data_IF_937409384376
#
_entry.id   IF_937409384376
#
_cell.length_a   1.000
_cell.length_b   1.000
_cell.length_c   1.000
_cell.angle_alpha   90.00
_cell.angle_beta   90.00
_cell.angle_gamma   90.00
#
_symmetry.space_group_name_H-M   'P 1'
#
loop_
_entity.id
_entity.type
_entity.pdbx_description
1 polymer ?
#
# COMPACT_ATOMS: atom_id res chain seq x y z
N UNK A 1 6.00 29.42 -14.96
CA UNK A 1 6.60 28.13 -14.43
C UNK A 1 6.24 28.88 -13.16
N UNK A 2 5.41 28.13 -12.26
CA UNK A 2 5.25 28.95 -10.94
C UNK A 2 5.96 27.24 -10.16
N UNK A 3 6.43 27.24 -8.69
CA UNK A 3 7.57 26.51 -8.21
C UNK A 3 7.03 24.95 -7.53
N UNK A 4 7.53 23.70 -8.11
CA UNK A 4 7.31 22.78 -7.19
C UNK A 4 7.11 22.54 -6.11
N UNK A 5 6.23 23.09 -4.88
CA UNK A 5 6.03 23.02 -3.32
C UNK A 5 4.68 21.73 -3.28
N UNK A 6 4.03 21.58 -4.03
CA UNK A 6 2.96 20.71 -3.81
C UNK A 6 3.46 19.36 -3.85
N UNK A 7 4.83 18.90 -4.46
CA UNK A 7 4.99 17.53 -4.78
C UNK A 7 5.74 16.56 -3.54
N UNK A 8 6.31 17.84 -2.20
CA UNK A 8 7.10 16.76 -1.56
C UNK A 8 6.22 16.66 0.09
N UNK A 9 4.88 17.42 0.14
CA UNK A 9 3.83 17.27 1.28
C UNK A 9 2.91 15.94 0.89
N UNK A 10 2.89 15.68 -0.57
CA UNK A 10 2.02 14.47 -1.31
C UNK A 10 2.69 13.17 -0.86
N UNK A 11 4.45 13.38 -1.28
CA UNK A 11 5.06 11.88 -0.77
C UNK A 11 5.10 11.83 0.47
N UNK A 12 5.23 12.85 1.32
CA UNK A 12 5.33 12.36 2.67
C UNK A 12 4.01 11.72 3.46
N UNK A 13 3.34 12.08 2.73
CA UNK A 13 2.33 11.10 3.25
C UNK A 13 1.53 9.88 2.72
N UNK A 14 2.15 9.55 1.82
CA UNK A 14 1.71 8.48 1.09
C UNK A 14 2.59 7.43 1.62
N UNK A 15 4.05 7.61 1.75
CA UNK A 15 5.14 6.97 2.97
C UNK A 15 4.17 7.02 4.15
N UNK A 16 4.07 7.82 4.94
CA UNK A 16 3.08 7.70 6.18
C UNK A 16 2.06 6.34 5.90
N UNK A 17 1.27 6.45 4.93
CA UNK A 17 0.44 5.57 4.85
C UNK A 17 0.83 4.20 4.47
N UNK A 18 1.95 3.55 3.33
CA UNK A 18 2.78 2.80 3.35
C UNK A 18 3.26 1.95 4.42
N UNK A 19 3.80 3.17 5.26
CA UNK A 19 4.17 2.65 6.99
C UNK A 19 3.19 1.79 7.26
N UNK A 20 1.78 3.00 7.50
CA UNK A 20 1.06 2.19 8.64
C UNK A 20 0.69 1.23 8.13
N UNK A 21 0.22 0.86 6.62
CA UNK A 21 -0.20 -0.06 5.84
C UNK A 21 0.38 -1.34 6.66
N UNK A 22 1.81 -1.49 6.40
CA UNK A 22 2.99 -2.29 6.65
C UNK A 22 3.06 -2.58 8.34
N UNK A 23 2.00 -2.11 8.82
CA UNK A 23 2.23 -2.21 10.76
C UNK A 23 0.82 -2.49 11.24
N UNK A 24 0.04 -2.62 10.16
CA UNK A 24 -1.35 -2.94 10.30
C UNK A 24 -1.66 -4.34 11.29
N UNK A 25 -0.53 -5.07 11.29
CA UNK A 25 -0.29 -6.07 12.30
C UNK A 25 -0.71 -5.48 13.84
N UNK A 26 -0.15 -4.65 14.24
CA UNK A 26 0.17 -3.82 15.17
C UNK A 26 -1.52 -3.21 16.24
N UNK A 27 -2.12 -2.52 14.94
CA UNK A 27 -3.10 -1.97 15.03
C UNK A 27 -4.21 -2.63 15.30
N UNK A 28 -3.98 -3.75 14.77
CA UNK A 28 -5.39 -5.14 14.82
C UNK A 28 -5.03 -5.56 16.34
N UNK A 29 -3.81 -5.83 16.82
CA UNK A 29 -3.60 -6.31 17.91
C UNK A 29 -3.56 -5.81 19.13
N UNK A 30 -3.38 -4.49 19.08
CA UNK A 30 -3.98 -3.44 20.21
C UNK A 30 -5.64 -3.98 20.15
N UNK A 31 -6.44 -4.03 18.66
CA UNK A 31 -7.77 -4.05 19.05
C UNK A 31 -8.11 -5.33 19.54
N UNK A 32 -7.46 -6.42 19.11
CA UNK A 32 -8.02 -7.78 19.27
C UNK A 32 -7.73 -7.93 20.91
N UNK A 33 -6.49 -6.83 21.68
CA UNK A 33 -6.68 -7.16 23.09
C UNK A 33 -7.57 -6.22 23.84
N UNK A 34 -7.91 -5.29 23.42
CA UNK A 34 -9.07 -4.43 23.72
C UNK A 34 -10.48 -5.51 23.61
N UNK A 35 -10.79 -6.56 22.72
CA UNK A 35 -11.82 -7.47 22.75
C UNK A 35 -11.80 -8.49 23.77
N UNK A 36 -10.75 -8.83 23.73
CA UNK A 36 -10.18 -10.13 24.76
C UNK A 36 -10.73 -9.24 25.97
N UNK A 37 -10.18 -8.11 26.84
CA UNK A 37 -10.23 -7.21 27.88
C UNK A 37 -12.27 -7.61 27.98
N UNK A 38 -12.99 -7.04 27.26
CA UNK A 38 -14.53 -6.84 27.22
C UNK A 38 -15.53 -8.34 27.50
N UNK A 39 -14.22 -9.21 26.35
CA UNK A 39 -15.06 -10.54 26.75
C UNK A 39 -14.55 -10.82 27.98
N UNK A 40 -13.71 -10.57 28.63
CA UNK A 40 -13.14 -11.80 30.16
C UNK A 40 -14.29 -10.85 31.13
N UNK A 41 -14.57 -10.26 30.60
CA UNK A 41 -15.79 -9.36 31.89
C UNK A 41 -17.28 -10.07 31.57
N UNK A 42 -17.49 -10.61 30.88
CA UNK A 42 -18.12 -11.99 30.73
C UNK A 42 -17.92 -13.03 31.21
N UNK A 43 -16.72 -13.90 31.71
CA UNK A 43 -16.31 -14.41 31.80
C UNK A 43 -15.54 -14.68 33.46
N UNK A 44 -15.02 -13.95 33.80
CA UNK A 44 -14.62 -13.83 35.30
C UNK A 44 -16.08 -13.57 36.63
N UNK A 45 -17.36 -13.11 35.98
CA UNK A 45 -18.59 -13.15 36.67
C UNK A 45 -19.52 -14.11 36.39
N UNK A 46 -19.13 -15.23 35.32
CA UNK A 46 -19.69 -16.01 34.80
C UNK A 46 -20.80 -16.76 35.49
N UNK A 47 -21.22 -16.80 36.71
CA UNK A 47 -21.85 -17.84 37.70
C UNK A 47 -23.23 -16.91 38.17
N UNK A 48 -23.01 -15.58 37.99
CA UNK A 48 -24.07 -14.26 38.33
C UNK A 48 -23.90 -13.06 37.69
N UNK A 49 -23.72 -12.76 36.68
CA UNK A 49 -23.76 -12.06 36.09
C UNK A 49 -25.37 -11.02 35.44
N UNK A 50 -25.56 -10.14 35.65
CA UNK A 50 -27.38 -9.75 35.51
C UNK A 50 -27.43 -9.97 33.79
N UNK A 51 -28.22 -10.07 33.57
CA UNK A 51 -28.68 -9.87 32.24
C UNK A 51 -28.90 -8.18 31.58
N UNK A 52 -29.07 -7.42 32.25
CA UNK A 52 -28.96 -6.29 32.14
C UNK A 52 -27.34 -5.89 31.60
N UNK A 53 -26.34 -6.40 32.51
CA UNK A 53 -25.13 -6.33 32.48
C UNK A 53 -23.96 -6.88 31.99
N UNK A 54 -24.96 -7.70 31.27
CA UNK A 54 -24.43 -8.79 29.90
C UNK A 54 -24.57 -7.85 28.74
N UNK A 55 -26.28 -7.49 28.71
CA UNK A 55 -26.62 -6.46 27.43
C UNK A 55 -25.54 -5.11 27.56
N UNK A 56 -25.10 -4.87 28.60
CA UNK A 56 -24.14 -3.72 28.37
C UNK A 56 -22.72 -3.74 28.05
N UNK A 57 -22.20 -4.70 28.57
CA UNK A 57 -21.21 -5.60 27.89
C UNK A 57 -21.50 -6.00 26.39
N UNK A 58 -21.86 -6.69 25.95
CA UNK A 58 -22.60 -6.84 24.44
C UNK A 58 -22.61 -5.38 24.15
N UNK A 59 -23.22 -4.83 24.24
CA UNK A 59 -23.21 -3.49 23.55
C UNK A 59 -21.69 -2.30 23.71
N UNK A 60 -20.77 -2.72 24.26
CA UNK A 60 -19.29 -2.20 24.03
C UNK A 60 -18.86 -3.13 23.17
N UNK A 61 -18.94 -4.20 23.17
CA UNK A 61 -18.41 -5.42 22.49
C UNK A 61 -19.01 -5.24 20.52
N UNK A 62 -20.33 -4.69 20.98
CA UNK A 62 -21.01 -4.02 19.49
C UNK A 62 -20.68 -2.87 18.91
N UNK A 63 -20.54 -2.00 20.06
CA UNK A 63 -18.89 -0.92 19.18
C UNK A 63 -17.79 -1.16 18.83
N UNK A 64 -17.30 -2.00 19.26
CA UNK A 64 -15.81 -2.43 19.34
C UNK A 64 -15.88 -3.16 17.83
N UNK A 65 -16.83 -4.24 17.71
CA UNK A 65 -16.85 -4.53 16.70
C UNK A 65 -17.31 -4.02 14.99
N UNK A 66 -18.34 -3.09 15.66
CA UNK A 66 -18.85 -2.90 14.52
C UNK A 66 -18.34 -2.55 13.11
N UNK A 67 -16.67 -1.40 13.30
CA UNK A 67 -16.20 -1.42 12.07
C UNK A 67 -15.37 -2.26 11.94
N UNK A 68 -14.95 -3.47 12.59
CA UNK A 68 -14.21 -4.51 12.09
C UNK A 68 -14.80 -5.58 12.07
N UNK A 69 -15.56 -6.34 12.28
CA UNK A 69 -15.88 -7.73 11.86
C UNK A 69 -17.51 -7.59 11.82
N UNK A 70 -18.55 -7.89 10.73
CA UNK A 70 -19.67 -8.22 10.40
C UNK A 70 -20.56 -9.34 11.14
N UNK A 71 -19.45 -10.80 11.29
CA UNK A 71 -20.29 -11.26 11.80
C UNK A 71 -20.05 -11.20 13.27
N UNK A 72 -18.98 -11.11 14.07
CA UNK A 72 -18.72 -10.96 15.26
C UNK A 72 -20.35 -9.99 16.04
N UNK A 73 -20.55 -8.73 14.99
CA UNK A 73 -21.32 -7.72 15.73
C UNK A 73 -22.47 -8.16 15.51
N UNK A 74 -22.87 -9.05 14.72
CA UNK A 74 -24.48 -9.81 14.29
C UNK A 74 -24.61 -10.74 15.32
N UNK A 75 -23.68 -11.51 15.42
CA UNK A 75 -23.23 -12.68 16.62
C UNK A 75 -24.08 -12.09 18.37
N UNK A 76 -23.23 -10.74 18.28
CA UNK A 76 -23.46 -9.77 19.63
C UNK A 76 -25.02 -9.24 19.59
N UNK A 77 -25.49 -8.54 18.54
CA UNK A 77 -26.91 -8.28 18.30
C UNK A 77 -27.60 -8.90 18.66
N UNK A 78 -27.59 -10.10 18.10
CA UNK A 78 -28.50 -11.49 18.43
C UNK A 78 -28.68 -11.72 19.91
N UNK A 79 -27.24 -11.95 20.73
CA UNK A 79 -27.46 -11.73 21.83
C UNK A 79 -28.25 -11.54 22.74
N UNK A 80 -28.11 -10.03 22.53
CA UNK A 80 -28.58 -8.95 22.86
C UNK A 80 -30.00 -8.81 22.77
N UNK A 81 -30.65 -8.99 21.61
CA UNK A 81 -32.02 -9.43 21.48
C UNK A 81 -32.50 -10.25 22.39
N UNK A 82 -31.96 -11.58 22.29
CA UNK A 82 -32.55 -12.67 22.96
C UNK A 82 -32.38 -12.28 24.82
N UNK A 83 -31.57 -11.54 25.12
CA UNK A 83 -31.75 -10.58 26.30
C UNK A 83 -33.13 -9.89 26.19
N UNK A 84 -32.95 -8.95 25.93
CA UNK A 84 -34.08 -8.20 25.28
C UNK A 84 -35.66 -8.49 25.36
N UNK A 85 -35.41 -9.72 24.83
CA UNK A 85 -36.98 -10.88 25.24
C UNK A 85 -36.96 -11.16 26.43
N UNK A 86 -35.58 -11.71 26.77
CA UNK A 86 -36.09 -12.25 28.15
C UNK A 86 -36.68 -11.35 28.91
N UNK A 87 -35.93 -10.24 29.08
CA UNK A 87 -36.42 -8.73 29.87
C UNK A 87 -37.62 -8.35 29.57
N UNK A 88 -38.15 -8.60 28.83
CA UNK A 88 -39.45 -8.23 28.03
C UNK A 88 -39.45 -6.98 27.73
N UNK A 89 -38.00 -5.93 27.33
CA UNK A 89 -37.96 -4.59 27.20
C UNK A 89 -37.87 -4.09 25.75
N UNK A 90 -38.93 -3.39 26.01
CA UNK A 90 -39.42 -3.23 24.38
C UNK A 90 -38.39 -1.98 23.68
N UNK A 91 -38.15 -1.32 24.38
CA UNK A 91 -37.09 -0.36 24.28
C UNK A 91 -35.77 -0.96 23.24
N UNK A 92 -35.19 -1.80 24.31
CA UNK A 92 -34.12 -2.81 23.88
C UNK A 92 -34.22 -3.46 23.09
N UNK A 93 -35.41 -4.32 22.45
CA UNK A 93 -35.88 -5.16 21.48
C UNK A 93 -35.50 -3.99 20.56
N UNK A 94 -36.38 -3.07 20.52
CA UNK A 94 -36.57 -2.00 18.78
C UNK A 94 -34.80 -1.36 19.17
N UNK A 95 -34.20 -1.70 19.79
CA UNK A 95 -32.55 -0.59 19.58
C UNK A 95 -31.93 -2.02 18.94
N UNK A 96 -32.13 -2.99 19.09
CA UNK A 96 -31.35 -4.34 18.63
C UNK A 96 -31.48 -4.89 17.52
N UNK A 97 -33.17 -4.34 16.58
CA UNK A 97 -33.68 -4.47 15.77
C UNK A 97 -33.39 -3.30 15.18
N UNK A 98 -33.30 -1.90 15.63
CA UNK A 98 -32.67 -1.10 14.55
C UNK A 98 -30.80 -1.20 14.40
N UNK A 99 -30.67 -1.81 15.42
CA UNK A 99 -29.21 -1.69 15.15
C UNK A 99 -28.78 -3.21 13.74
N UNK A 100 -29.55 -3.99 14.06
CA UNK A 100 -29.33 -5.13 13.01
C UNK A 100 -30.02 -4.63 11.40
N UNK A 101 -31.26 -3.82 11.47
CA UNK A 101 -31.05 -3.13 10.34
C UNK A 101 -30.39 -2.09 9.42
N UNK A 102 -29.64 -1.77 10.13
CA UNK A 102 -28.55 -0.60 9.85
C UNK A 102 -26.84 -1.45 9.76
N UNK A 103 -26.79 -2.62 10.65
CA UNK A 103 -25.91 -3.80 9.87
C UNK A 103 -26.43 -3.91 8.59
N UNK A 104 -27.48 -4.69 8.49
CA UNK A 104 -27.72 -4.94 7.12
C UNK A 104 -27.75 -4.08 6.45
N UNK A 105 -28.29 -3.28 6.55
CA UNK A 105 -27.77 -1.81 5.44
C UNK A 105 -26.36 -1.32 5.14
N UNK A 106 -25.50 -1.43 5.81
CA UNK A 106 -24.26 -0.95 6.14
C UNK A 106 -23.22 -2.18 4.72
N UNK A 107 -23.94 -3.45 4.69
CA UNK A 107 -23.21 -4.49 3.82
C UNK A 107 -24.24 -4.69 2.94
N UNK A 108 -24.92 -3.94 2.13
CA UNK A 108 -25.98 -4.01 1.24
C UNK A 108 -27.26 -5.03 1.49
N UNK A 109 -28.09 -5.18 2.42
CA UNK A 109 -28.82 -6.27 2.76
C UNK A 109 -30.15 -5.61 2.43
N UNK A 110 -30.17 -4.78 1.83
CA UNK A 110 -31.34 -3.38 2.10
C UNK A 110 -32.59 -4.32 2.20
N UNK A 111 -33.34 -5.33 1.63
CA UNK A 111 -34.47 -5.75 1.98
C UNK A 111 -34.80 -6.37 2.84
N UNK A 112 -33.33 -6.93 3.47
CA UNK A 112 -33.82 -7.83 4.87
C UNK A 112 -34.00 -5.82 6.00
N UNK A 113 -33.12 -5.63 5.40
CA UNK A 113 -33.10 -5.04 6.35
C UNK A 113 -34.45 -3.39 7.03
N UNK A 114 -34.81 -3.40 5.47
CA UNK A 114 -36.54 -2.49 5.53
C UNK A 114 -37.10 -3.25 5.85
N UNK A 115 -37.55 -5.10 6.04
CA UNK A 115 -38.70 -5.22 6.57
C UNK A 115 -38.35 -5.49 8.26
N UNK A 116 -36.99 -5.54 8.66
CA UNK A 116 -36.87 -4.97 10.25
C UNK A 116 -37.32 -3.69 10.48
N UNK A 117 -37.13 -2.82 9.55
CA UNK A 117 -37.34 -1.16 10.23
C UNK A 117 -38.91 -1.04 10.57
N UNK A 118 -39.89 -2.04 9.44
CA UNK A 118 -41.18 -1.96 9.54
C UNK A 118 -41.91 -2.52 10.90
N UNK A 119 -41.22 -3.50 11.50
CA UNK A 119 -41.42 -4.08 12.46
C UNK A 119 -40.75 -3.30 14.01
N UNK A 120 -40.01 -2.06 13.70
CA UNK A 120 -40.03 -1.08 14.96
C UNK A 120 -41.10 -0.27 15.26
N UNK A 121 -41.36 -0.26 16.57
CA UNK A 121 -42.49 1.18 16.84
C UNK A 121 -41.96 2.25 17.62
N UNK A 122 -41.89 3.06 16.69
CA UNK A 122 -41.27 4.53 16.96
C UNK A 122 -41.67 5.13 18.32
N UNK A 123 -42.80 4.69 18.68
CA UNK A 123 -43.03 5.26 20.17
C UNK A 123 -42.00 5.05 21.32
N UNK A 124 -41.24 3.62 21.40
CA UNK A 124 -40.59 3.44 22.13
C UNK A 124 -38.70 3.91 21.41
N UNK A 125 -38.78 4.52 20.92
CA UNK A 125 -37.69 5.33 19.99
C UNK A 125 -37.23 6.37 21.12
N UNK A 126 -35.90 6.70 21.54
CA UNK A 126 -35.55 8.11 22.29
C UNK A 126 -35.48 9.05 20.54
N UNK A 127 -34.79 9.93 20.76
CA UNK A 127 -34.31 11.53 19.64
C UNK A 127 -33.67 10.59 19.07
N UNK A 128 -32.49 9.50 19.66
CA UNK A 128 -31.05 9.52 18.85
C UNK A 128 -31.86 8.31 17.91
N UNK A 129 -32.13 7.07 18.47
CA UNK A 129 -32.48 6.44 17.81
C UNK A 129 -33.65 6.49 16.76
N UNK A 130 -34.21 7.38 17.01
CA UNK A 130 -35.07 7.85 15.99
C UNK A 130 -34.12 8.47 14.82
N UNK A 131 -33.25 9.46 14.97
CA UNK A 131 -32.80 10.03 13.79
C UNK A 131 -31.80 8.51 13.08
N UNK A 132 -31.31 7.47 13.62
CA UNK A 132 -30.67 6.22 13.20
C UNK A 132 -31.77 5.65 12.72
N UNK A 133 -32.96 5.51 13.04
CA UNK A 133 -33.81 4.64 12.24
C UNK A 133 -34.36 5.76 11.33
N UNK A 134 -34.14 6.97 10.66
CA UNK A 134 -34.32 7.53 9.56
C UNK A 134 -33.36 7.33 8.74
N UNK A 135 -32.01 7.61 9.29
CA UNK A 135 -30.88 7.37 8.70
C UNK A 135 -30.66 6.25 7.84
N UNK A 136 -31.05 5.08 9.03
CA UNK A 136 -30.93 4.09 8.02
C UNK A 136 -31.64 3.63 6.77
N UNK A 137 -33.00 4.08 6.85
CA UNK A 137 -33.69 4.34 5.41
C UNK A 137 -33.11 5.07 4.30
N UNK A 138 -32.54 6.66 5.08
CA UNK A 138 -32.13 7.65 4.07
C UNK A 138 -30.70 6.79 3.48
N UNK A 139 -30.33 6.15 3.88
CA UNK A 139 -28.88 5.19 3.59
C UNK A 139 -29.33 4.35 2.55
N UNK A 140 -30.55 3.49 2.80
CA UNK A 140 -30.55 2.49 2.09
C UNK A 140 -31.43 3.34 1.19
N UNK A 141 -32.24 4.13 0.75
CA UNK A 141 -32.47 5.10 -0.76
C UNK A 141 -31.56 5.55 -0.87
N UNK A 142 -30.47 6.41 -0.86
CA UNK A 142 -29.33 6.38 -1.22
C UNK A 142 -28.53 5.42 -2.00
N UNK A 143 -28.58 4.27 -1.31
CA UNK A 143 -27.75 3.20 -1.91
C UNK A 143 -28.21 3.04 -3.50
N UNK A 144 -29.57 2.48 -2.73
CA UNK A 144 -30.72 1.66 -3.89
C UNK A 144 -30.45 3.12 -5.10
N UNK A 145 -30.27 4.72 -4.92
CA UNK A 145 -30.28 5.37 -6.07
C UNK A 145 -29.12 5.21 -6.97
N UNK A 146 -28.12 5.13 -6.41
CA UNK A 146 -27.04 4.80 -6.96
C UNK A 146 -26.75 3.76 -7.59
N UNK A 147 -26.98 2.73 -7.43
CA UNK A 147 -27.59 1.42 -7.78
C UNK A 147 -28.42 1.36 -9.34
N UNK A 148 -29.33 2.30 -9.13
CA UNK A 148 -30.51 1.95 -10.05
C UNK A 148 -30.08 2.22 -11.36
N UNK A 149 -30.36 0.92 -12.35
CA UNK A 149 -30.49 1.03 -14.05
C UNK A 149 -31.44 2.15 -13.90
N UNK A 150 -32.55 1.82 -13.71
CA UNK A 150 -34.06 2.62 -14.20
C UNK A 150 -34.17 4.11 -13.69
N UNK A 151 -34.68 5.08 -14.58
CA UNK A 151 -34.88 6.61 -14.58
C UNK A 151 -36.28 6.28 -13.81
N UNK A 152 -36.87 5.75 -13.63
CA UNK A 152 -38.18 5.70 -12.66
C UNK A 152 -37.99 4.94 -11.54
N UNK A 153 -37.11 4.27 -11.09
CA UNK A 153 -36.37 3.62 -10.15
C UNK A 153 -35.70 4.57 -9.26
N UNK A 154 -34.95 5.43 -9.71
CA UNK A 154 -33.65 5.94 -9.54
C UNK A 154 -34.82 7.50 -9.19
N UNK A 155 -35.91 8.24 -9.97
CA UNK A 155 -36.51 9.15 -9.11
C UNK A 155 -37.40 8.38 -7.76
N UNK A 156 -37.52 7.69 -7.64
CA UNK A 156 -38.61 6.93 -6.71
C UNK A 156 -37.46 6.92 -5.36
N UNK A 157 -36.50 6.22 -5.83
CA UNK A 157 -35.33 6.36 -4.60
C UNK A 157 -34.92 7.53 -4.13
N UNK A 158 -34.63 8.65 -4.90
CA UNK A 158 -34.37 9.70 -4.40
C UNK A 158 -35.27 10.87 -3.75
N UNK A 159 -36.69 10.43 -4.24
CA UNK A 159 -37.92 10.96 -3.20
C UNK A 159 -37.98 10.72 -1.73
N UNK A 160 -37.97 9.36 -1.79
CA UNK A 160 -37.90 8.69 -0.47
C UNK A 160 -36.36 9.14 0.44
N UNK A 161 -35.19 9.35 -0.13
CA UNK A 161 -34.27 9.84 0.67
C UNK A 161 -34.34 11.47 0.98
N UNK A 162 -35.12 11.78 -0.15
CA UNK A 162 -35.46 13.26 0.49
C UNK A 162 -36.20 13.59 1.84
N UNK A 163 -37.70 12.78 1.60
CA UNK A 163 -38.46 12.30 2.46
C UNK A 163 -37.94 12.20 4.22
N UNK A 164 -37.10 11.34 4.33
CA UNK A 164 -36.17 10.86 5.84
C UNK A 164 -35.42 11.65 5.39
N UNK A 165 -34.56 12.25 5.09
CA UNK A 165 -33.79 13.57 5.26
C UNK A 165 -34.92 15.07 5.87
N UNK A 166 -35.97 15.15 5.67
CA UNK A 166 -36.98 15.83 6.03
C UNK A 166 -37.31 15.64 7.48
N UNK A 167 -37.76 14.08 7.56
CA UNK A 167 -37.56 13.45 8.57
C UNK A 167 -36.79 13.87 9.73
N UNK A 168 -35.52 13.79 9.54
CA UNK A 168 -34.53 14.20 10.57
C UNK A 168 -33.57 15.52 11.10
N UNK A 169 -34.21 16.46 9.74
CA UNK A 169 -33.86 17.70 9.85
C UNK A 169 -34.62 18.40 11.49
N UNK A 170 -35.62 18.33 11.64
CA UNK A 170 -36.40 18.78 13.06
C UNK A 170 -35.39 18.51 14.18
N UNK A 171 -35.03 17.26 14.21
CA UNK A 171 -33.89 16.51 15.56
C UNK A 171 -32.16 16.63 15.66
N UNK A 172 -32.21 17.23 14.61
CA UNK A 172 -30.93 17.47 14.42
C UNK A 172 -30.39 19.36 14.96
N UNK A 173 -29.51 19.42 16.36
CA UNK A 173 -29.34 20.94 16.56
C UNK A 173 -28.08 21.52 15.50
N UNK A 174 -28.08 22.72 15.45
CA UNK A 174 -27.55 23.44 14.68
C UNK A 174 -25.59 23.42 15.00
N UNK A 175 -25.52 22.87 15.92
CA UNK A 175 -23.78 22.41 16.59
C UNK A 175 -23.66 21.30 16.60
N UNK A 176 -24.72 20.13 16.60
CA UNK A 176 -24.23 18.99 16.02
C UNK A 176 -23.77 18.33 14.90
N UNK A 177 -22.66 17.59 14.72
CA UNK A 177 -21.78 16.99 13.46
C UNK A 177 -23.15 16.68 12.58
N UNK A 178 -24.19 16.27 12.70
CA UNK A 178 -25.24 15.73 11.65
C UNK A 178 -25.93 16.49 10.60
N UNK A 179 -25.93 17.93 11.78
CA UNK A 179 -26.39 19.18 11.05
C UNK A 179 -25.35 19.76 9.99
N UNK A 180 -24.00 19.80 10.53
CA UNK A 180 -23.27 20.40 10.25
C UNK A 180 -22.86 19.62 8.58
N UNK A 181 -22.55 18.01 8.29
CA UNK A 181 -23.00 17.21 7.87
C UNK A 181 -24.08 17.75 6.46
N UNK A 182 -25.21 17.83 6.85
CA UNK A 182 -26.31 17.91 6.05
C UNK A 182 -25.90 19.58 5.22
N UNK A 183 -25.60 20.41 5.81
CA UNK A 183 -25.14 21.94 5.31
C UNK A 183 -23.97 21.36 4.42
N UNK A 184 -22.90 20.23 4.38
CA UNK A 184 -21.98 20.03 3.75
C UNK A 184 -22.00 19.80 2.55
N UNK A 185 -23.19 18.63 2.27
CA UNK A 185 -23.54 18.05 1.41
C UNK A 185 -24.12 18.68 0.47
N UNK A 186 -25.68 19.70 1.67
CA UNK A 186 -26.43 20.99 0.19
C UNK A 186 -25.13 21.95 -0.73
N UNK A 187 -24.47 22.32 0.20
CA UNK A 187 -23.79 23.27 -0.40
C UNK A 187 -22.17 22.22 -1.51
N UNK A 188 -22.23 21.27 -1.44
CA UNK A 188 -21.76 20.29 -2.26
C UNK A 188 -22.60 20.34 -3.57
N UNK A 189 -23.75 20.35 -3.64
CA UNK A 189 -24.68 19.91 -4.36
C UNK A 189 -25.15 21.09 -5.23
N UNK A 190 -24.56 22.69 -4.33
CA UNK A 190 -24.98 23.64 -5.19
C UNK A 190 -23.52 24.18 -5.61
N UNK A 191 -22.95 23.36 -5.75
CA UNK A 191 -21.23 23.55 -5.95
C UNK A 191 -20.42 25.14 -5.68
N UNK A 192 -20.71 25.25 -3.83
CA UNK A 192 -20.16 26.40 -3.38
C UNK A 192 -18.96 25.58 -2.80
N UNK A 193 -18.14 25.24 -3.80
CA UNK A 193 -17.05 24.53 -3.22
C UNK A 193 -16.46 24.61 -1.39
N UNK A 194 -15.94 26.50 -1.86
CA UNK A 194 -15.24 27.08 -0.77
C UNK A 194 -15.90 26.83 0.68
N UNK A 195 -17.35 27.06 0.60
CA UNK A 195 -17.85 27.72 1.63
C UNK A 195 -18.14 25.54 2.55
N UNK A 196 -18.47 24.97 1.57
CA UNK A 196 -18.38 23.37 1.66
C UNK A 196 -16.93 22.84 2.67
N UNK A 197 -15.84 23.62 2.30
CA UNK A 197 -14.44 23.39 2.37
C UNK A 197 -14.82 23.73 4.00
N UNK A 198 -15.54 24.67 4.21
CA UNK A 198 -15.23 25.99 5.16
C UNK A 198 -16.00 24.97 6.61
N UNK A 199 -17.13 24.39 6.24
CA UNK A 199 -18.06 23.13 7.02
C UNK A 199 -17.24 22.40 7.51
N UNK A 200 -16.79 21.74 6.38
CA UNK A 200 -15.81 20.30 6.46
C UNK A 200 -14.85 20.43 7.27
N UNK A 201 -13.73 21.88 7.15
CA UNK A 201 -12.88 21.97 8.46
C UNK A 201 -13.45 22.07 9.82
N UNK A 202 -14.06 22.60 9.87
CA UNK A 202 -15.28 22.99 11.90
C UNK A 202 -15.27 21.85 11.79
N UNK A 203 -15.92 20.55 11.05
CA UNK A 203 -16.25 19.29 11.24
C UNK A 203 -14.63 18.77 11.25
N UNK A 204 -14.17 18.86 10.78
CA UNK A 204 -12.50 18.10 10.96
C UNK A 204 -11.79 18.65 12.37
N UNK A 205 -12.01 20.07 12.39
CA UNK A 205 -11.41 20.14 13.75
C UNK A 205 -12.01 19.58 15.36
N UNK A 206 -12.82 19.72 15.28
CA UNK A 206 -13.63 18.77 15.65
C UNK A 206 -13.74 17.02 16.29
N UNK A 207 -12.73 16.08 15.26
CA UNK A 207 -12.59 15.02 14.89
C UNK A 207 -11.04 14.86 15.56
N UNK A 208 -11.15 13.63 15.60
CA UNK A 208 -9.36 13.15 16.24
C UNK A 208 -8.71 11.82 15.54
N UNK A 209 -8.04 11.99 15.00
CA UNK A 209 -7.22 11.19 13.92
C UNK A 209 -7.76 9.55 14.48
N UNK A 210 -7.59 8.78 13.57
CA UNK A 210 -8.07 7.25 14.01
C UNK A 210 -9.83 7.24 15.14
N UNK A 211 -10.49 7.76 14.27
CA UNK A 211 -11.60 7.91 14.50
C UNK A 211 -12.73 7.24 13.66
N UNK A 212 -13.62 7.01 13.55
CA UNK A 212 -15.03 7.12 12.83
C UNK A 212 -15.28 8.35 11.73
N UNK A 213 -15.31 9.58 12.75
CA UNK A 213 -15.61 10.55 12.50
C UNK A 213 -14.68 11.18 11.39
N UNK A 214 -13.55 10.97 12.08
CA UNK A 214 -12.43 11.40 11.00
C UNK A 214 -12.41 10.53 9.94
N UNK A 215 -11.89 9.80 9.56
CA UNK A 215 -12.10 8.79 8.54
C UNK A 215 -13.22 9.25 7.66
N UNK A 216 -14.45 9.58 8.09
CA UNK A 216 -15.39 10.13 6.91
C UNK A 216 -15.31 11.13 6.58
N UNK A 217 -15.00 12.09 7.83
CA UNK A 217 -14.93 13.77 6.94
C UNK A 217 -13.94 14.39 5.97
N UNK A 218 -12.83 13.51 6.41
CA UNK A 218 -11.82 13.69 5.58
C UNK A 218 -12.15 12.64 3.88
N UNK A 219 -12.63 11.40 4.46
CA UNK A 219 -13.38 10.84 2.96
C UNK A 219 -13.99 12.24 2.36
N UNK A 220 -14.84 12.31 2.82
CA UNK A 220 -16.19 13.77 2.05
C UNK A 220 -14.96 14.31 1.43
N UNK A 221 -13.98 15.32 2.12
CA UNK A 221 -13.35 15.78 1.85
C UNK A 221 -12.65 15.68 0.18
N UNK A 222 -12.06 14.32 0.35
CA UNK A 222 -11.58 13.65 -0.72
C UNK A 222 -12.41 14.31 -2.10
N UNK A 223 -13.85 13.43 -1.74
CA UNK A 223 -15.00 14.03 -2.55
C UNK A 223 -15.37 15.13 -3.51
N UNK A 224 -14.94 16.49 -2.37
CA UNK A 224 -14.98 17.67 -3.01
C UNK A 224 -13.97 18.13 -3.31
N UNK A 225 -12.91 17.94 -3.51
CA UNK A 225 -11.63 17.92 -4.44
C UNK A 225 -11.61 17.47 -5.60
N UNK A 226 -12.35 15.98 -5.50
CA UNK A 226 -12.61 15.33 -6.74
C UNK A 226 -13.77 15.99 -7.70
N UNK A 227 -14.50 16.49 -6.89
CA UNK A 227 -15.73 17.51 -7.85
C UNK A 227 -15.10 18.72 -8.59
N UNK A 228 -14.22 19.07 -7.63
CA UNK A 228 -13.12 20.58 -8.08
C UNK A 228 -12.35 19.82 -8.97
N UNK A 229 -12.06 18.94 -8.95
CA UNK A 229 -10.74 18.10 -10.23
C UNK A 229 -9.46 18.99 -9.67
N UNK A 230 -9.26 18.68 -8.29
CA UNK A 230 -8.08 19.03 -7.59
C UNK A 230 -7.37 17.63 -7.22
N UNK A 231 -6.89 16.59 -8.09
CA UNK A 231 -6.44 15.19 -7.79
C UNK A 231 -5.40 15.35 -6.70
N UNK A 232 -4.75 16.36 -6.48
CA UNK A 232 -3.80 16.19 -5.70
C UNK A 232 -4.24 16.37 -4.24
N UNK A 233 -4.75 16.84 -4.20
CA UNK A 233 -5.89 16.77 -2.97
C UNK A 233 -6.74 16.29 -2.86
N UNK A 234 -7.43 15.44 -3.36
CA UNK A 234 -8.35 14.21 -3.20
C UNK A 234 -7.96 12.89 -2.63
N UNK A 235 -6.35 12.86 -3.23
CA UNK A 235 -5.40 12.01 -3.21
C UNK A 235 -4.75 12.12 -1.50
N UNK A 236 -4.66 13.34 -1.15
CA UNK A 236 -3.63 13.90 0.38
C UNK A 236 -4.50 13.13 1.29
N UNK A 237 -6.33 13.59 0.81
CA UNK A 237 -7.34 13.20 1.97
C UNK A 237 -7.92 12.12 1.90
N UNK A 238 -7.84 11.25 0.55
CA UNK A 238 -8.34 9.70 0.39
C UNK A 238 -6.90 9.36 1.35
N UNK A 239 -5.81 9.33 1.29
CA UNK A 239 -4.28 9.01 2.10
C UNK A 239 -5.00 9.82 3.51
N UNK A 240 -4.75 10.26 3.94
CA UNK A 240 -5.50 10.35 5.57
C UNK A 240 -6.43 10.09 6.17
N UNK A 241 -7.45 9.40 4.97
CA UNK A 241 -9.13 8.52 5.91
C UNK A 241 -8.38 7.34 5.80
N UNK A 242 -7.78 6.52 4.66
CA UNK A 242 -7.41 5.09 4.94
C UNK A 242 -6.27 5.15 6.38
N UNK A 243 -5.34 6.26 6.47
CA UNK A 243 -4.84 6.04 7.61
C UNK A 243 -5.08 6.14 8.79
N UNK A 244 -6.49 6.63 9.06
CA UNK A 244 -7.50 7.32 10.32
C UNK A 244 -7.62 5.74 10.44
N UNK A 245 -8.37 5.25 8.85
CA UNK A 245 -9.14 3.50 9.07
C UNK A 245 -8.27 2.63 10.23
N UNK A 246 -6.92 2.21 9.08
CA UNK A 246 -5.99 1.78 9.56
C UNK A 246 -5.71 1.47 10.68
N UNK A 247 -5.64 2.71 11.29
CA UNK A 247 -5.09 3.20 12.84
C UNK A 247 -6.26 2.57 13.95
N UNK A 248 -7.46 2.76 13.70
CA UNK A 248 -8.62 2.61 13.83
C UNK A 248 -9.08 1.05 13.63
N UNK A 249 -8.45 0.20 13.01
CA UNK A 249 -8.62 -1.31 12.51
C UNK A 249 -10.21 -1.39 11.77
N UNK A 250 -10.56 -0.32 10.87
CA UNK A 250 -11.59 -0.38 10.32
C UNK A 250 -11.70 -0.97 9.24
N UNK A 251 -12.33 -2.16 9.10
CA UNK A 251 -12.15 -2.78 8.22
C UNK A 251 -13.21 -2.39 6.57
N UNK A 252 -14.59 -2.33 6.83
CA UNK A 252 -15.73 -1.91 6.29
C UNK A 252 -15.11 -0.12 5.74
N UNK A 253 -13.80 0.16 4.52
CA UNK A 253 -13.09 1.08 4.13
C UNK A 253 -13.40 1.72 2.81
N UNK A 254 -13.30 2.90 2.14
CA UNK A 254 -13.83 2.93 1.03
C UNK A 254 -12.14 3.58 0.23
N UNK A 255 -11.45 4.27 0.79
CA UNK A 255 -10.76 5.15 0.52
C UNK A 255 -9.47 5.11 0.06
N UNK A 256 -8.99 3.92 0.52
CA UNK A 256 -7.95 3.20 0.19
C UNK A 256 -7.83 2.24 -1.77
N UNK A 257 -9.27 1.93 -1.36
CA UNK A 257 -9.50 1.51 -3.15
C UNK A 257 -9.98 2.28 -4.05
N UNK A 258 -10.27 3.39 -3.16
CA UNK A 258 -10.74 4.44 -4.58
C UNK A 258 -9.22 5.36 -4.69
N UNK A 259 -7.68 5.27 -3.52
CA UNK A 259 -6.62 5.93 -3.90
C UNK A 259 -5.73 4.98 -4.83
N UNK A 260 -6.47 3.63 -5.05
CA UNK A 260 -5.97 2.37 -6.02
C UNK A 260 -6.25 3.12 -7.19
N UNK A 261 -7.22 3.50 -7.39
CA UNK A 261 -7.66 3.86 -8.82
C UNK A 261 -6.84 4.76 -9.20
N UNK A 262 -7.17 5.86 -8.43
CA UNK A 262 -6.23 7.11 -8.56
C UNK A 262 -5.10 7.06 -8.54
N UNK A 263 -4.05 6.11 -8.43
CA UNK A 263 -2.53 5.61 -8.68
C UNK A 263 -2.36 4.33 -10.12
N UNK A 264 -3.67 3.82 -9.85
CA UNK A 264 -3.20 3.29 -11.08
C UNK A 264 -3.64 4.33 -12.67
N UNK A 265 -4.52 5.19 -12.20
CA UNK A 265 -4.26 6.28 -13.30
C UNK A 265 -3.22 7.06 -13.97
N UNK A 266 -2.78 7.28 -12.86
CA UNK A 266 -1.49 7.74 -12.75
C UNK A 266 0.49 7.10 -13.31
N UNK A 267 -0.45 5.50 -13.81
CA UNK A 267 0.64 4.53 -13.83
C UNK A 267 1.62 4.08 -13.30
N UNK A 268 1.64 4.43 -11.87
CA UNK A 268 2.04 3.48 -10.60
C UNK A 268 1.54 2.42 -10.10
N UNK A 269 0.94 1.51 -11.15
CA UNK A 269 0.52 -0.10 -11.18
C UNK A 269 1.55 -0.89 -9.68
N UNK A 270 2.18 -0.82 -9.47
CA UNK A 270 2.91 -1.38 -8.36
C UNK A 270 2.07 -0.60 -7.13
N UNK A 271 1.95 0.28 -6.25
CA UNK A 271 1.24 1.26 -5.98
C UNK A 271 -0.25 0.86 -5.34
N UNK A 272 -0.76 1.25 -6.92
CA UNK A 272 -1.94 1.09 -6.70
C UNK A 272 -2.67 -0.88 -6.69
N UNK A 273 -1.58 -1.78 -7.01
CA UNK A 273 -1.96 -3.41 -6.76
C UNK A 273 -1.61 -3.49 -4.82
N UNK A 274 -0.94 -2.41 -4.17
CA UNK A 274 -0.79 -3.49 -2.78
C UNK A 274 -2.20 -2.56 -2.54
N UNK A 275 -2.72 -1.33 -2.53
CA UNK A 275 -3.54 -0.84 -2.15
C UNK A 275 -4.96 -1.37 -2.18
N UNK A 276 -5.52 -1.53 -3.31
CA UNK A 276 -6.42 -2.83 -3.80
C UNK A 276 -6.06 -4.12 -3.14
N UNK A 277 -5.08 -4.65 -3.12
CA UNK A 277 -5.38 -5.99 -2.30
C UNK A 277 -5.45 -5.58 -0.86
N UNK A 278 -4.98 -4.75 -0.44
CA UNK A 278 -5.42 -4.09 1.03
C UNK A 278 -6.85 -4.20 1.03
N UNK A 279 -7.48 -3.48 0.62
CA UNK A 279 -9.10 -3.10 0.43
C UNK A 279 -9.37 -4.51 0.22
N UNK A 280 -9.46 -5.23 -0.73
CA UNK A 280 -9.63 -6.24 -0.50
C UNK A 280 -9.67 -7.23 0.51
N UNK A 281 -8.87 -7.50 0.65
CA UNK A 281 -8.44 -8.24 2.06
C UNK A 281 -9.29 -7.90 3.59
N UNK A 282 -9.51 -6.80 3.52
CA UNK A 282 -10.20 -6.05 4.50
C UNK A 282 -11.91 -6.14 4.22
N UNK A 283 -12.03 -6.37 3.02
CA UNK A 283 -13.25 -6.65 2.64
C UNK A 283 -13.85 -7.92 3.15
N UNK A 284 -13.28 -9.05 2.48
CA UNK A 284 -13.58 -10.18 2.93
C UNK A 284 -13.24 -10.26 4.32
N UNK A 285 -12.49 -9.77 5.42
CA UNK A 285 -12.38 -10.22 6.26
C UNK A 285 -14.00 -9.27 7.06
N UNK A 286 -14.00 -8.55 6.49
CA UNK A 286 -15.21 -7.63 7.07
C UNK A 286 -16.42 -8.61 7.20
N UNK A 287 -16.95 -9.42 6.17
CA UNK A 287 -17.95 -9.73 5.03
C UNK A 287 -18.36 -8.68 4.30
N UNK A 288 -18.23 -7.80 4.07
CA UNK A 288 -18.85 -6.88 3.64
C UNK A 288 -19.49 -6.99 1.86
N UNK A 289 -20.78 -7.27 1.52
CA UNK A 289 -20.66 -7.98 0.16
C UNK A 289 -20.73 -6.46 -0.85
N UNK A 290 -21.61 -5.37 -0.43
CA UNK A 290 -21.88 -4.27 -0.98
C UNK A 290 -20.07 -3.57 -1.38
N UNK A 291 -18.84 -3.65 -0.46
CA UNK A 291 -17.48 -3.31 -1.02
C UNK A 291 -17.00 -4.28 -1.81
N UNK A 292 -17.22 -5.63 -1.83
CA UNK A 292 -16.73 -6.60 -2.39
C UNK A 292 -16.81 -6.07 -4.05
N UNK A 293 -18.41 -5.93 -3.99
CA UNK A 293 -18.74 -5.85 -5.08
C UNK A 293 -18.62 -4.31 -5.71
N UNK A 294 -18.38 -3.42 -5.16
CA UNK A 294 -17.90 -1.81 -5.75
C UNK A 294 -16.53 -2.42 -5.66
N UNK A 295 -15.61 -3.16 -5.66
CA UNK A 295 -14.26 -2.95 -5.80
C UNK A 295 -13.67 -3.75 -6.94
N UNK A 296 -14.80 -5.22 -7.35
CA UNK A 296 -14.53 -5.91 -8.18
C UNK A 296 -13.87 -5.80 -8.94
N UNK A 297 -14.34 -5.07 -10.07
CA UNK A 297 -13.78 -4.11 -11.30
C UNK A 297 -12.66 -3.62 -11.17
N UNK A 298 -12.33 -2.84 -9.91
CA UNK A 298 -11.27 -2.36 -10.41
C UNK A 298 -9.67 -3.19 -9.43
N UNK A 299 -10.10 -4.29 -8.80
CA UNK A 299 -9.03 -5.18 -8.55
C UNK A 299 -9.04 -6.06 -9.78
N UNK A 300 -10.02 -6.18 -10.50
CA UNK A 300 -9.51 -7.56 -11.53
C UNK A 300 -8.68 -6.54 -12.77
N UNK A 301 -9.01 -5.17 -12.65
CA UNK A 301 -8.27 -4.59 -13.58
C UNK A 301 -6.72 -4.34 -13.33
N UNK A 302 -6.53 -4.26 -11.53
CA UNK A 302 -5.62 -3.56 -11.25
C UNK A 302 -4.67 -5.17 -11.45
N UNK A 303 -4.83 -5.76 -10.75
CA UNK A 303 -4.18 -7.14 -10.80
C UNK A 303 -3.66 -7.63 -11.89
N UNK A 304 -4.75 -7.35 -13.00
CA UNK A 304 -4.20 -7.94 -14.13
C UNK A 304 -3.46 -6.92 -14.92
N UNK A 305 -3.51 -6.05 -14.83
CA UNK A 305 -2.08 -4.98 -14.83
C UNK A 305 -1.05 -5.32 -14.50
N UNK A 306 -0.78 -5.70 -13.32
CA UNK A 306 0.47 -5.83 -12.38
C UNK A 306 1.02 -7.30 -12.65
N UNK A 307 0.33 -8.23 -13.23
CA UNK A 307 0.20 -9.62 -13.44
C UNK A 307 1.40 -9.16 -14.95
N UNK A 308 0.71 -8.50 -16.11
CA UNK A 308 1.05 -8.13 -17.03
C UNK A 308 2.73 -7.67 -16.94
N UNK A 309 2.60 -6.56 -16.40
CA UNK A 309 3.99 -5.90 -16.02
C UNK A 309 5.01 -6.81 -14.70
N UNK A 310 4.67 -7.46 -14.48
CA UNK A 310 5.34 -8.81 -13.32
C UNK A 310 6.45 -9.34 -14.87
N UNK A 311 5.64 -9.83 -15.75
CA UNK A 311 5.72 -10.90 -16.61
C UNK A 311 6.90 -10.07 -17.47
N UNK A 312 6.70 -8.79 -17.77
CA UNK A 312 7.05 -8.01 -18.69
C UNK A 312 8.66 -7.77 -18.42
N UNK A 313 9.01 -7.87 -16.66
CA UNK A 313 10.12 -7.55 -16.08
C UNK A 313 11.14 -8.58 -15.68
N UNK A 314 10.12 -9.77 -15.85
CA UNK A 314 10.81 -11.38 -15.70
C UNK A 314 11.73 -11.60 -17.14
N UNK A 315 10.69 -11.06 -18.13
CA UNK A 315 11.13 -11.40 -19.67
C UNK A 315 12.29 -10.16 -19.45
N UNK A 316 12.36 -9.25 -19.23
CA UNK A 316 13.33 -8.37 -19.50
C UNK A 316 14.68 -8.66 -18.58
N UNK A 317 14.69 -9.21 -17.35
CA UNK A 317 15.54 -9.83 -16.65
C UNK A 317 16.37 -10.88 -17.04
N UNK A 318 15.58 -11.80 -18.06
CA UNK A 318 15.95 -13.15 -18.40
C UNK A 318 16.82 -12.52 -19.65
N UNK A 319 16.59 -11.79 -20.36
CA UNK A 319 17.03 -11.46 -21.62
C UNK A 319 18.25 -10.88 -21.08
N UNK A 320 18.19 -9.69 -20.32
CA UNK A 320 19.22 -9.42 -19.51
C UNK A 320 20.39 -10.14 -18.72
N UNK A 321 20.22 -11.25 -18.42
CA UNK A 321 20.97 -12.59 -18.16
C UNK A 321 21.69 -13.02 -19.14
N UNK A 322 21.04 -13.27 -20.05
CA UNK A 322 21.21 -13.69 -21.43
C UNK A 322 22.69 -12.91 -22.01
N UNK A 323 22.19 -11.75 -22.07
CA UNK A 323 23.34 -10.74 -22.60
C UNK A 323 24.85 -10.37 -21.68
N UNK A 324 24.69 -10.33 -20.35
CA UNK A 324 25.21 -10.70 -19.49
C UNK A 324 26.48 -11.80 -19.22
N UNK A 325 25.98 -12.62 -19.58
CA UNK A 325 25.97 -14.32 -20.24
C UNK A 325 27.27 -14.30 -20.88
N UNK A 326 27.05 -13.63 -22.06
CA UNK A 326 27.72 -13.65 -23.09
C UNK A 326 28.95 -12.70 -23.25
N UNK A 327 28.64 -11.62 -22.35
CA UNK A 327 29.77 -10.80 -22.66
C UNK A 327 31.33 -10.96 -21.27
N UNK A 328 30.22 -12.04 -20.39
CA UNK A 328 31.36 -12.89 -19.12
C UNK A 328 32.12 -13.68 -20.31
N UNK A 329 31.43 -14.54 -20.90
CA UNK A 329 31.96 -15.64 -21.83
C UNK A 329 33.35 -14.94 -22.82
N UNK A 330 32.82 -13.69 -23.51
CA UNK A 330 33.83 -12.95 -24.44
C UNK A 330 34.93 -12.55 -23.34
N UNK A 331 34.49 -12.06 -22.15
CA UNK A 331 35.44 -11.22 -21.30
C UNK A 331 36.64 -12.66 -20.71
N UNK A 332 35.85 -13.42 -20.55
CA UNK A 332 36.79 -15.18 -20.16
C UNK A 332 37.84 -15.44 -21.18
N UNK A 333 37.46 -15.30 -22.54
CA UNK A 333 38.25 -15.79 -23.71
C UNK A 333 39.23 -14.98 -23.82
N UNK A 334 38.64 -14.02 -23.89
CA UNK A 334 39.45 -12.01 -23.59
C UNK A 334 41.12 -12.62 -22.49
N UNK A 335 40.73 -12.71 -21.56
CA UNK A 335 41.42 -12.51 -20.58
C UNK A 335 42.10 -14.45 -20.82
N UNK A 336 41.53 -15.25 -20.91
CA UNK A 336 42.28 -16.71 -21.73
C UNK A 336 43.67 -16.26 -22.51
N UNK A 337 43.01 -15.22 -23.85
CA UNK A 337 44.03 -15.09 -24.83
C UNK A 337 45.30 -14.21 -24.83
N UNK A 338 45.26 -13.26 -23.91
CA UNK A 338 45.83 -12.15 -23.13
C UNK A 338 46.31 -12.94 -22.01
N UNK A 339 46.55 -13.91 -21.33
CA UNK A 339 47.59 -15.08 -20.78
C UNK A 339 48.25 -15.86 -21.32
N UNK A 340 47.35 -16.57 -22.60
CA UNK A 340 48.27 -16.91 -23.38
C UNK A 340 49.29 -15.89 -24.13
N UNK A 341 49.07 -15.39 -25.02
CA UNK A 341 49.83 -14.12 -25.65
C UNK A 341 51.09 -14.02 -24.64
N UNK A 342 50.35 -13.57 -23.53
CA UNK A 342 51.88 -13.16 -22.47
C UNK A 342 52.72 -14.32 -22.33
N UNK A 343 52.31 -15.54 -22.00
CA UNK A 343 53.06 -16.54 -21.82
C UNK A 343 54.32 -16.98 -22.98
N UNK A 344 53.46 -16.79 -24.44
CA UNK A 344 54.28 -16.79 -25.48
C UNK A 344 55.56 -15.87 -25.41
N UNK A 345 55.30 -14.68 -25.22
CA UNK A 345 55.99 -13.54 -25.34
C UNK A 345 57.20 -13.74 -23.89
N UNK A 346 56.78 -14.29 -22.72
CA UNK A 346 57.83 -14.65 -22.32
C UNK A 346 58.68 -15.59 -22.87
N UNK A 347 58.45 -16.95 -22.93
CA UNK A 347 59.49 -17.91 -23.84
C UNK A 347 59.96 -16.85 -24.98
N UNK A 348 59.60 -16.06 -25.77
CA UNK A 348 60.54 -15.34 -26.56
C UNK A 348 61.52 -14.51 -26.37
N UNK A 349 61.12 -13.89 -25.11
CA UNK A 349 61.88 -13.42 -24.32
C UNK A 349 63.35 -13.90 -23.76
N UNK A 350 62.77 -14.80 -22.99
CA UNK A 350 63.89 -15.94 -22.55
C UNK A 350 65.07 -16.59 -23.55
N UNK A 351 63.83 -17.29 -24.81
CA UNK A 351 65.00 -17.78 -26.18
C UNK A 351 65.68 -16.25 -26.75
N UNK A 352 65.46 -14.93 -26.65
CA UNK A 352 66.59 -13.70 -27.20
C UNK A 352 67.27 -13.89 -25.84
N UNK A 353 66.89 -13.65 -24.58
CA UNK A 353 68.12 -13.92 -23.88
C UNK A 353 69.05 -14.81 -24.16
N UNK A 354 69.07 -16.15 -24.00
CA UNK A 354 69.44 -16.89 -24.58
C UNK A 354 70.75 -17.09 -25.88
N UNK A 355 69.86 -16.39 -26.67
CA UNK A 355 70.42 -16.14 -28.04
C UNK A 355 71.73 -14.99 -28.43
N UNK A 356 71.29 -14.15 -27.29
CA UNK A 356 71.75 -13.01 -26.97
C UNK A 356 73.28 -13.34 -26.17
N UNK A 357 72.87 -13.88 -25.45
CA UNK A 357 74.31 -14.89 -23.97
C UNK A 357 75.25 -15.27 -25.76
N UNK A 358 75.01 -16.57 -26.07
CA UNK A 358 75.51 -16.85 -26.94
C UNK A 358 76.17 -15.74 -27.80
N UNK A 359 75.38 -14.58 -28.53
CA UNK A 359 75.92 -13.83 -28.77
C UNK A 359 77.17 -13.22 -28.45
N UNK A 360 77.26 -13.23 -27.36
CA UNK A 360 78.03 -12.03 -26.20
C UNK A 360 79.51 -13.25 -26.52
N UNK A 361 79.19 -14.90 -26.32
CA UNK A 361 80.11 -15.61 -25.90
C UNK A 361 81.24 -15.64 -27.10
N UNK A 362 80.11 -15.58 -28.42
CA UNK A 362 80.63 -15.93 -29.47
C UNK A 362 81.68 -14.55 -29.62
N UNK A 363 80.91 -13.26 -29.53
CA UNK A 363 81.82 -12.41 -30.12
C UNK A 363 83.26 -12.02 -28.57
N UNK A 364 82.98 -12.33 -27.23
CA UNK A 364 84.53 -12.31 -26.86
C UNK A 364 85.47 -13.52 -27.11
N UNK A 365 84.51 -14.77 -27.91
CA UNK A 365 85.95 -15.95 -28.57
C UNK A 365 86.40 -14.73 -29.43
N UNK A 366 86.03 -14.34 -30.71
CA UNK A 366 86.12 -13.50 -31.51
C UNK A 366 87.29 -12.32 -31.17
N UNK A 367 87.03 -11.71 -30.19
CA UNK A 367 88.05 -11.07 -29.34
C UNK A 367 88.95 -11.33 -28.62
N UNK A 368 89.19 -12.44 -28.15
CA UNK A 368 89.77 -12.80 -27.70
C UNK A 368 91.06 -13.77 -28.55
N UNK A 369 90.75 -14.56 -29.89
CA UNK A 369 91.32 -14.70 -30.75
C UNK A 369 91.87 -13.75 -31.42
N UNK A 370 91.28 -12.51 -31.86
CA UNK A 370 92.01 -11.07 -32.49
C UNK A 370 92.85 -10.76 -31.81
N UNK A 371 92.89 -10.56 -30.28
CA UNK A 371 93.61 -10.11 -29.61
C UNK A 371 94.98 -11.51 -29.25
N UNK A 372 94.70 -12.65 -29.60
CA UNK A 372 96.19 -13.75 -29.19
C UNK A 372 96.48 -13.48 -31.15
N UNK A 373 95.87 -13.23 -31.56
CA UNK A 373 96.62 -13.15 -33.55
C UNK A 373 97.03 -11.78 -33.41
N UNK A 374 96.81 -10.84 -32.86
CA UNK A 374 97.84 -9.51 -32.54
C UNK A 374 98.60 -9.62 -31.57
N UNK A 375 99.02 -10.52 -30.39
CA UNK A 375 100.09 -10.47 -29.76
C UNK A 375 100.88 -11.80 -30.27
N UNK A 376 100.64 -12.75 -31.33
CA UNK A 376 101.10 -13.53 -31.93
C UNK A 376 101.72 -12.82 -33.43
N UNK A 377 101.21 -12.12 -33.51
CA UNK A 377 101.91 -11.13 -34.99
C UNK A 377 102.97 -9.75 -34.08
N UNK A 378 102.90 -9.74 -32.81
CA UNK A 378 103.65 -8.90 -32.30
C UNK A 378 105.09 -9.71 -31.43
N UNK A 379 104.74 -10.85 -31.34
CA UNK A 379 105.88 -11.72 -30.94
C UNK A 379 106.93 -12.00 -32.04
N UNK A 380 105.87 -12.46 -33.04
CA UNK A 380 107.15 -13.41 -34.30
C UNK A 380 107.69 -12.19 -34.56
N UNK A 381 107.89 -11.24 -34.99
CA UNK A 381 108.78 -10.62 -35.10
C UNK A 381 110.00 -10.15 -34.11
N UNK A 382 109.89 -10.52 -32.79
CA UNK A 382 110.73 -10.15 -31.96
C UNK A 382 110.96 -11.86 -31.78
N UNK A 383 110.79 -12.90 -31.80
CA UNK A 383 111.43 -13.96 -32.02
C UNK A 383 112.18 -14.53 -33.90
N UNK A 384 111.69 -13.69 -34.44
CA UNK A 384 112.41 -13.42 -35.78
C UNK A 384 113.97 -12.68 -35.57
N UNK A 385 114.16 -11.66 -34.49
CA UNK A 385 115.12 -10.75 -34.45
C UNK A 385 116.20 -11.60 -33.31
N UNK A 386 115.48 -12.54 -32.19
CA UNK A 386 116.19 -12.97 -31.46
C UNK A 386 116.96 -14.82 -31.78
N UNK A 387 116.47 -15.38 -33.02
CA UNK A 387 116.64 -16.16 -34.12
C UNK A 387 117.93 -15.89 -34.92
N UNK A 388 117.97 -14.65 -35.25
CA UNK A 388 119.01 -14.04 -35.80
C UNK A 388 120.27 -13.51 -35.26
N UNK A 389 119.55 -12.85 -33.83
CA UNK A 389 121.35 -13.18 -33.03
C UNK A 389 122.42 -14.35 -32.46
N UNK A 390 121.22 -15.36 -32.12
CA UNK A 390 121.74 -16.83 -32.08
C UNK A 390 122.62 -17.18 -33.24
N UNK A 391 121.79 -17.14 -34.39
CA UNK A 391 122.90 -17.32 -35.91
C UNK A 391 124.29 -16.27 -35.79
N UNK A 392 124.54 -15.35 -35.64
CA UNK A 392 125.37 -14.89 -35.98
C UNK A 392 126.98 -14.75 -34.62
N UNK A 393 126.42 -15.93 -33.86
CA UNK A 393 128.06 -16.52 -33.28
C UNK A 393 128.26 -17.78 -32.83
N UNK A 394 128.22 -18.29 -34.59
CA UNK A 394 128.95 -19.67 -34.07
C UNK A 394 129.04 -19.74 -35.59
#
# INVERSE_FOLDING_TARGET
MPPAFADNVSDSIFDQLEKIMSNRHIYNQEKESKLLGLKALLTYDSKQLPLEEQYQIHNKLIEEYWPYSFDSTLSYINRNAAIALELNNLKWINKCNLNLALLLASSGRYKEAQDILKTIDKVYLDTKLTIDYFNCYRKIYSDLDYFALQLESRKEYGYLYEVYTDSIAPLIKEDEDDYLYAQEWQLLDEGRFDECLMINSLRLSKAEMASEKYSYITFQRSMIYEQMGDIPMEEKYLALSAISDIKASRKDNASLAKLALRTYEREDINRAYEYIKYSFEDAVFYNSKLRFVEIANSFSLIMESHEIQSERQKKALIVFTIIISILSLVLFALLYFVYRQNKTLQKAKDELHDVNEQYKAVNRSLEDTMTELRLSFTILPKLIISKNYTLATS
#
